data_IF_203031009263
#
_entry.id   IF_203031009263
#
_cell.length_a   1.000
_cell.length_b   1.000
_cell.length_c   1.000
_cell.angle_alpha   90.00
_cell.angle_beta   90.00
_cell.angle_gamma   90.00
#
_symmetry.space_group_name_H-M   'P 1'
#
loop_
_entity.id
_entity.type
_entity.pdbx_description
1 polymer ?
#
# COMPACT_ATOMS: atom_id res chain seq x y z
N UNK A 1 1.49 3.98 -4.60
CA UNK A 1 1.82 2.60 -3.93
C UNK A 1 2.92 2.81 -3.97
N UNK A 2 3.90 2.81 -2.63
CA UNK A 2 5.38 3.07 -2.95
C UNK A 2 5.85 1.43 -2.66
N UNK A 3 7.10 1.47 -3.40
CA UNK A 3 7.54 -0.10 -3.23
C UNK A 3 8.86 0.21 -3.23
N UNK A 4 9.91 -0.62 -2.18
CA UNK A 4 11.15 -0.14 -2.02
C UNK A 4 11.79 -1.78 -2.49
N UNK A 5 12.84 -1.28 -3.39
CA UNK A 5 13.30 -2.44 -4.47
C UNK A 5 14.61 -2.58 -3.56
N UNK A 6 15.22 -3.70 -3.90
CA UNK A 6 17.05 -4.41 -3.16
C UNK A 6 17.90 -4.18 -4.41
N UNK A 7 17.45 -4.37 -5.44
CA UNK A 7 18.27 -4.20 -6.80
C UNK A 7 17.18 -3.68 -8.01
N UNK A 8 17.59 -2.98 -8.75
CA UNK A 8 17.24 -2.47 -10.11
C UNK A 8 18.05 -2.72 -11.40
N UNK A 9 18.91 -3.73 -11.10
CA UNK A 9 19.81 -3.90 -12.27
C UNK A 9 19.07 -4.44 -13.26
N UNK A 10 19.14 -3.55 -14.47
CA UNK A 10 18.00 -4.30 -15.76
C UNK A 10 18.79 -4.20 -16.75
N UNK A 11 18.72 -4.84 -17.53
CA UNK A 11 19.51 -5.24 -19.29
C UNK A 11 18.11 -5.18 -20.32
N UNK A 12 17.03 -4.42 -19.57
CA UNK A 12 15.51 -4.62 -20.57
C UNK A 12 15.28 -3.18 -19.86
N UNK A 13 15.55 -1.89 -20.24
CA UNK A 13 15.08 -0.84 -19.07
C UNK A 13 13.75 -0.47 -19.80
N UNK A 14 13.06 -0.74 -21.03
CA UNK A 14 12.36 -0.50 -21.61
C UNK A 14 10.71 -1.70 -21.28
N UNK A 15 11.13 -2.50 -20.62
CA UNK A 15 10.01 -3.70 -20.13
C UNK A 15 9.13 -2.89 -19.14
N UNK A 16 7.90 -3.14 -19.04
CA UNK A 16 6.59 -2.75 -18.43
C UNK A 16 6.95 -3.42 -17.28
N UNK A 17 6.68 -2.76 -16.24
CA UNK A 17 6.80 -3.48 -14.61
C UNK A 17 5.14 -2.79 -14.38
N UNK A 18 4.30 -4.23 -14.00
CA UNK A 18 3.10 -3.13 -13.66
C UNK A 18 3.11 -3.65 -12.21
N UNK A 19 2.03 -3.04 -11.54
CA UNK A 19 1.87 -3.16 -10.46
C UNK A 19 0.31 -3.22 -10.53
N UNK A 20 -0.58 -4.03 -9.57
CA UNK A 20 -2.22 -4.25 -9.58
C UNK A 20 -2.65 -3.98 -7.79
N UNK A 21 -3.81 -3.66 -7.80
CA UNK A 21 -4.14 -3.91 -6.32
C UNK A 21 -5.54 -4.91 -6.63
N UNK A 22 -5.37 -6.01 -5.95
CA UNK A 22 -6.49 -6.95 -5.91
C UNK A 22 -7.43 -7.30 -4.90
N UNK A 23 -8.52 -7.53 -5.53
CA UNK A 23 -9.28 -8.27 -4.51
C UNK A 23 -8.55 -9.39 -4.09
N UNK A 24 -9.42 -10.04 -2.63
CA UNK A 24 -9.15 -11.06 -2.24
C UNK A 24 -10.48 -12.34 -2.74
N UNK A 25 -9.95 -13.30 -3.08
CA UNK A 25 -11.14 -14.52 -3.75
C UNK A 25 -11.57 -15.13 -2.23
N UNK A 26 -12.55 -16.14 -2.63
CA UNK A 26 -12.93 -17.35 -1.27
C UNK A 26 -11.70 -17.73 -1.10
N UNK A 27 -10.82 -18.59 -1.59
CA UNK A 27 -9.64 -18.98 -0.74
C UNK A 27 -8.98 -17.99 -0.42
N UNK A 28 -8.91 -16.68 -0.37
CA UNK A 28 -7.41 -15.99 0.32
C UNK A 28 -6.64 -15.99 -1.14
N UNK A 29 -6.42 -16.12 -2.04
CA UNK A 29 -5.85 -15.96 -3.01
C UNK A 29 -5.82 -14.44 -3.93
N UNK A 30 -5.08 -13.75 -4.76
CA UNK A 30 -5.14 -12.39 -5.31
C UNK A 30 -6.00 -12.62 -6.18
N UNK A 31 -7.63 -12.00 -6.20
CA UNK A 31 -8.48 -11.82 -7.21
C UNK A 31 -8.81 -11.06 -8.50
N UNK A 32 -9.71 -10.68 -8.71
CA UNK A 32 -10.24 -9.57 -9.85
C UNK A 32 -9.24 -8.19 -9.58
N UNK A 33 -8.59 -7.20 -10.43
CA UNK A 33 -7.50 -6.13 -10.63
C UNK A 33 -8.52 -4.97 -10.20
N UNK A 34 -8.21 -4.64 -9.34
CA UNK A 34 -9.36 -3.28 -8.49
C UNK A 34 -8.26 -2.00 -9.23
N UNK A 35 -7.15 -1.78 -9.82
CA UNK A 35 -6.20 -0.75 -9.85
C UNK A 35 -5.20 -1.25 -10.18
N UNK A 36 -4.13 -0.55 -12.00
CA UNK A 36 -3.08 -0.56 -12.00
C UNK A 36 -2.41 0.28 -12.40
N UNK A 37 -1.09 0.28 -12.54
CA UNK A 37 0.02 1.12 -12.40
C UNK A 37 0.66 0.49 -13.14
N UNK A 38 1.59 1.11 -14.71
CA UNK A 38 2.70 0.99 -15.35
C UNK A 38 3.92 1.67 -14.84
N UNK A 39 5.00 1.32 -15.35
CA UNK A 39 6.32 2.25 -15.11
C UNK A 39 7.39 0.99 -15.97
N UNK A 40 8.36 2.06 -16.84
CA UNK A 40 9.54 1.26 -17.41
C UNK A 40 10.41 0.63 -16.44
N UNK A 41 10.96 -0.26 -16.08
CA UNK A 41 11.80 -1.08 -15.39
C UNK A 41 13.54 0.31 -15.29
N UNK A 42 13.46 0.85 -16.33
CA UNK A 42 14.51 2.00 -15.92
C UNK A 42 14.12 3.27 -15.00
N UNK A 43 12.67 3.54 -15.31
CA UNK A 43 12.33 4.45 -13.68
C UNK A 43 12.48 4.23 -12.23
N UNK A 44 12.58 2.86 -11.85
CA UNK A 44 12.61 1.83 -10.63
C UNK A 44 14.21 2.80 -9.86
N UNK A 45 13.40 2.68 -8.80
CA UNK A 45 14.56 3.56 -7.70
C UNK A 45 15.10 2.64 -7.05
N UNK A 46 16.56 2.56 -6.85
CA UNK A 46 17.23 1.64 -6.10
C UNK A 46 18.72 2.78 -5.40
N UNK A 47 19.12 2.40 -4.10
CA UNK A 47 19.96 3.05 -3.41
C UNK A 47 20.44 2.29 -2.40
N UNK A 48 21.85 1.76 -2.52
CA UNK A 48 22.61 0.77 -1.23
C UNK A 48 22.70 1.39 -0.22
N UNK A 49 22.67 3.08 -0.13
CA UNK A 49 22.82 3.68 1.48
C UNK A 49 21.46 4.30 1.91
N UNK A 50 20.86 4.41 0.96
CA UNK A 50 19.19 4.80 1.14
C UNK A 50 18.43 3.73 0.73
N UNK A 51 17.00 4.20 1.43
CA UNK A 51 15.76 3.25 1.36
C UNK A 51 15.37 4.24 0.47
N UNK A 52 15.54 4.06 -0.57
CA UNK A 52 14.69 4.62 -1.61
C UNK A 52 12.97 4.48 -2.10
N UNK A 53 11.75 5.34 -2.20
CA UNK A 53 10.84 4.33 -2.56
C UNK A 53 10.53 4.28 -3.97
N UNK A 54 10.13 3.29 -4.77
CA UNK A 54 9.72 4.30 -6.61
C UNK A 54 7.82 3.89 -6.32
N UNK A 55 7.41 5.22 -6.90
CA UNK A 55 6.39 5.10 -6.43
C UNK A 55 5.03 5.13 -7.72
N UNK A 56 4.45 4.02 -7.64
CA UNK A 56 3.47 3.51 -8.39
C UNK A 56 2.23 4.12 -8.40
N UNK A 57 1.74 5.15 -9.50
CA UNK A 57 0.73 6.25 -9.51
C UNK A 57 -0.01 4.79 -10.52
N UNK A 58 -1.30 4.74 -9.36
CA UNK A 58 -2.54 3.72 -9.90
C UNK A 58 -3.20 4.52 -10.84
N UNK A 59 -4.05 4.32 -12.06
CA UNK A 59 -4.78 4.77 -13.08
C UNK A 59 -6.26 5.31 -12.45
N UNK A 60 -6.75 4.61 -11.00
CA UNK A 60 -8.02 5.17 -10.62
C UNK A 60 -8.07 4.87 -9.12
N UNK A 61 -8.30 5.74 -8.63
CA UNK A 61 -8.49 5.19 -7.07
C UNK A 61 -8.98 3.81 -6.40
N UNK A 62 -8.47 3.05 -5.65
CA UNK A 62 -9.62 2.19 -4.87
C UNK A 62 -9.95 2.03 -3.42
N UNK A 63 -11.62 2.52 -3.45
CA UNK A 63 -12.12 2.79 -2.54
C UNK A 63 -12.01 1.14 -1.54
N UNK A 64 -11.69 1.82 -0.30
CA UNK A 64 -11.45 0.13 0.63
C UNK A 64 -12.60 -0.04 2.09
N UNK A 65 -12.91 -0.51 2.04
CA UNK A 65 -13.90 -0.49 3.50
C UNK A 65 -12.99 -0.78 4.52
N UNK A 66 -13.17 -0.45 5.76
CA UNK A 66 -12.82 -0.88 7.26
C UNK A 66 -13.00 -2.66 7.23
N UNK A 67 -11.62 -3.08 7.04
CA UNK A 67 -11.15 -4.20 7.39
C UNK A 67 -11.31 -5.12 6.47
N UNK A 68 -11.43 -4.57 5.48
CA UNK A 68 -11.61 -5.50 3.71
C UNK A 68 -9.79 -5.73 3.35
N UNK A 69 -9.42 -6.58 2.95
CA UNK A 69 -8.18 -7.61 2.70
C UNK A 69 -8.00 -6.83 1.01
N UNK A 70 -6.83 -6.67 0.25
CA UNK A 70 -6.46 -6.60 -0.56
C UNK A 70 -4.83 -7.40 -0.69
N UNK A 71 -4.57 -7.11 -2.09
CA UNK A 71 -3.47 -7.81 -2.55
C UNK A 71 -2.69 -6.45 -3.36
N UNK A 72 -1.52 -6.71 -3.42
CA UNK A 72 -0.23 -6.07 -4.07
C UNK A 72 0.06 -6.84 -4.71
N UNK A 73 0.11 -6.76 -6.44
CA UNK A 73 0.65 -7.75 -7.46
C UNK A 73 1.60 -6.83 -8.34
N UNK A 74 2.96 -7.47 -8.21
CA UNK A 74 3.73 -6.84 -8.85
C UNK A 74 4.43 -7.91 -10.24
N UNK A 75 4.40 -7.38 -11.11
CA UNK A 75 5.58 -8.04 -11.94
C UNK A 75 4.45 -7.87 -13.56
N UNK A 76 5.27 -8.59 -14.85
CA UNK A 76 6.17 -9.63 -14.33
C UNK A 76 7.63 -8.73 -14.69
N UNK A 77 8.47 -9.32 -13.76
CA UNK A 77 9.81 -8.97 -13.88
C UNK A 77 10.33 -9.60 -15.19
N UNK A 78 11.23 -8.59 -16.17
CA UNK A 78 11.75 -9.54 -16.99
C UNK A 78 12.68 -10.86 -16.86
N UNK A 79 12.83 -11.70 -17.47
CA UNK A 79 13.60 -13.12 -17.20
C UNK A 79 14.83 -12.69 -16.50
N UNK A 80 14.74 -13.26 -16.12
CA UNK A 80 16.22 -13.32 -14.98
C UNK A 80 17.02 -15.26 -15.65
N UNK A 81 17.24 -15.15 -16.78
CA UNK A 81 18.61 -16.19 -17.06
C UNK A 81 19.09 -16.63 -16.40
N UNK A 82 19.57 -17.30 -15.03
CA UNK A 82 20.54 -17.64 -14.25
C UNK A 82 21.34 -18.09 -14.89
N UNK A 83 21.19 -18.73 -16.57
CA UNK A 83 22.05 -19.32 -17.02
C UNK A 83 23.28 -18.41 -17.55
N UNK A 84 22.85 -17.30 -18.01
CA UNK A 84 24.21 -16.42 -18.26
C UNK A 84 25.19 -15.62 -17.43
N UNK A 85 26.03 -15.30 -17.65
CA UNK A 85 26.36 -14.05 -16.80
C UNK A 85 26.05 -13.20 -15.90
N UNK A 86 25.92 -12.50 -14.36
CA UNK A 86 25.06 -11.62 -13.80
C UNK A 86 25.35 -10.57 -14.88
N UNK A 87 26.19 -10.25 -15.25
CA UNK A 87 26.18 -8.72 -16.05
C UNK A 87 24.95 -8.54 -16.61
N UNK A 88 24.87 -9.74 -17.23
CA UNK A 88 23.86 -9.74 -19.00
C UNK A 88 22.97 -9.88 -18.53
N UNK A 89 22.19 -10.51 -17.39
CA UNK A 89 20.49 -10.53 -16.80
C UNK A 89 19.76 -9.11 -16.07
N UNK A 90 18.54 -9.42 -16.25
CA UNK A 90 18.22 -8.53 -15.17
C UNK A 90 17.70 -9.39 -13.84
N UNK A 91 18.19 -8.31 -13.24
CA UNK A 91 18.27 -8.53 -11.65
C UNK A 91 17.27 -7.30 -10.59
N UNK A 92 15.96 -7.78 -10.71
CA UNK A 92 15.03 -6.73 -9.95
C UNK A 92 14.24 -7.55 -9.14
N UNK A 93 14.92 -7.18 -7.97
CA UNK A 93 14.70 -7.67 -6.51
C UNK A 93 14.00 -6.69 -5.74
N UNK A 94 12.79 -6.97 -5.05
CA UNK A 94 11.81 -6.26 -3.83
C UNK A 94 12.55 -6.50 -2.78
N UNK A 95 12.42 -4.87 -1.91
CA UNK A 95 13.27 -5.17 -0.32
C UNK A 95 12.27 -6.17 0.01
N UNK A 96 12.53 -7.22 1.03
CA UNK A 96 11.47 -7.83 2.10
C UNK A 96 11.91 -7.86 3.63
N UNK A 97 11.32 -8.09 4.34
CA UNK A 97 10.88 -8.52 5.58
C UNK A 97 10.98 -9.81 5.96
N UNK A 98 11.75 -10.12 6.43
CA UNK A 98 11.61 -11.22 7.52
C UNK A 98 10.65 -10.87 8.54
N UNK A 99 9.42 -11.73 9.03
CA UNK A 99 8.61 -11.68 10.11
C UNK A 99 9.55 -11.92 11.20
N UNK A 100 8.70 -12.14 12.23
CA UNK A 100 9.05 -12.72 13.73
C UNK A 100 8.26 -13.86 13.72
N UNK A 101 8.79 -14.99 14.82
CA UNK A 101 8.47 -16.10 14.21
C UNK A 101 7.24 -16.22 14.57
N UNK A 102 6.30 -17.29 13.56
CA UNK A 102 5.00 -17.67 14.06
C UNK A 102 4.27 -16.98 13.01
N UNK A 103 4.70 -15.17 12.35
CA UNK A 103 4.20 -14.43 11.48
C UNK A 103 3.22 -15.38 10.35
N UNK A 104 2.23 -14.73 9.81
CA UNK A 104 1.58 -15.12 8.99
C UNK A 104 2.63 -14.80 7.45
N UNK A 105 2.98 -15.99 6.60
CA UNK A 105 3.18 -15.34 4.96
C UNK A 105 2.46 -14.83 4.15
N UNK A 106 2.78 -13.53 4.28
CA UNK A 106 2.15 -12.92 3.26
C UNK A 106 2.35 -12.51 2.02
N UNK A 107 3.19 -13.13 1.52
CA UNK A 107 3.89 -13.59 0.26
C UNK A 107 3.45 -14.17 -0.47
N UNK A 108 2.79 -14.39 -1.64
CA UNK A 108 2.51 -15.53 -2.72
C UNK A 108 3.52 -14.94 -3.95
N UNK A 109 3.49 -15.65 -4.91
CA UNK A 109 3.82 -15.99 -6.21
C UNK A 109 3.48 -16.82 -7.19
N UNK A 110 3.16 -16.03 -8.58
CA UNK A 110 2.30 -17.00 -9.24
C UNK A 110 3.26 -17.56 -10.16
N UNK A 111 3.47 -18.80 -10.68
CA UNK A 111 4.10 -19.78 -11.42
C UNK A 111 3.58 -20.56 -11.93
N UNK A 112 4.19 -21.20 -12.40
CA UNK A 112 3.64 -22.62 -13.44
C UNK A 112 3.77 -23.36 -12.26
N UNK A 113 2.99 -24.36 -12.52
CA UNK A 113 2.43 -25.79 -11.79
C UNK A 113 3.69 -26.86 -12.42
N UNK A 114 3.94 -28.09 -11.38
CA UNK A 114 5.18 -28.49 -11.87
C UNK A 114 4.89 -29.98 -11.14
N UNK A 115 5.24 -31.04 -12.35
CA UNK A 115 5.01 -32.66 -11.26
C UNK A 115 6.26 -32.42 -10.16
N UNK A 116 5.91 -32.80 -9.48
CA UNK A 116 6.38 -33.11 -7.91
C UNK A 116 7.44 -34.28 -8.39
N UNK A 117 8.05 -35.52 -9.25
CA UNK A 117 8.36 -36.02 -9.34
C UNK A 117 9.18 -36.10 -10.39
N UNK A 118 9.64 -35.31 -11.44
CA UNK A 118 10.39 -34.51 -12.68
C UNK A 118 10.61 -33.15 -12.30
N UNK A 119 10.04 -32.80 -11.56
CA UNK A 119 9.77 -31.08 -11.79
C UNK A 119 9.48 -30.69 -13.17
N UNK A 120 8.57 -30.91 -13.69
CA UNK A 120 8.91 -30.74 -15.18
C UNK A 120 7.62 -30.10 -15.21
N UNK A 121 7.43 -28.87 -16.33
CA UNK A 121 6.25 -27.66 -16.04
C UNK A 121 5.11 -28.22 -16.67
N UNK A 122 3.91 -28.17 -15.79
CA UNK A 122 2.24 -28.76 -16.27
C UNK A 122 1.82 -27.81 -17.38
N UNK A 123 2.17 -26.47 -17.32
CA UNK A 123 1.87 -25.60 -18.49
C UNK A 123 0.52 -25.12 -17.76
N UNK A 124 0.07 -25.43 -16.52
CA UNK A 124 -0.86 -24.62 -15.70
C UNK A 124 -0.53 -23.51 -14.80
N UNK A 125 -0.91 -22.51 -14.46
CA UNK A 125 -0.07 -21.36 -13.29
C UNK A 125 -1.34 -21.18 -12.48
N UNK A 126 -0.71 -21.25 -11.43
CA UNK A 126 -1.37 -20.25 -10.27
C UNK A 126 -0.83 -19.78 -9.07
N UNK A 127 -1.61 -19.56 -7.89
CA UNK A 127 -1.00 -18.75 -7.04
C UNK A 127 -0.22 -19.84 -5.67
N UNK A 128 1.08 -19.45 -5.27
CA UNK A 128 1.51 -20.30 -4.48
C UNK A 128 1.68 -18.99 -3.06
N UNK A 129 1.24 -20.03 -1.98
CA UNK A 129 1.87 -18.70 -0.76
C UNK A 129 3.18 -19.24 -0.07
N UNK A 130 4.00 -18.67 0.06
CA UNK A 130 5.10 -18.67 0.66
C UNK A 130 4.66 -19.26 2.36
N UNK A 131 4.84 -20.32 2.82
CA UNK A 131 4.56 -20.91 4.06
C UNK A 131 6.14 -20.85 4.81
N UNK A 132 6.87 -21.39 3.92
CA UNK A 132 8.42 -21.75 4.76
C UNK A 132 9.12 -20.87 5.20
N UNK A 133 9.25 -19.34 4.55
CA UNK A 133 9.80 -18.38 5.27
C UNK A 133 9.04 -16.90 5.16
N UNK A 134 8.73 -16.63 6.16
CA UNK A 134 7.23 -15.83 6.56
C UNK A 134 8.13 -14.51 6.37
N UNK A 135 8.09 -13.99 5.05
CA UNK A 135 8.19 -12.79 4.37
C UNK A 135 7.56 -12.37 3.97
N UNK A 136 7.43 -10.33 4.18
CA UNK A 136 6.41 -9.33 3.43
C UNK A 136 7.25 -8.13 3.05
N UNK A 137 6.69 -8.51 1.60
CA UNK A 137 7.47 -7.06 0.22
C UNK A 137 6.94 -6.03 1.40
N UNK A 138 8.43 -5.21 1.06
CA UNK A 138 8.45 -3.60 1.11
C UNK A 138 7.02 -2.99 0.88
N UNK A 139 6.42 -2.91 0.71
CA UNK A 139 5.06 -2.66 -0.10
C UNK A 139 4.17 -1.36 0.78
N UNK A 140 4.16 -0.11 0.53
CA UNK A 140 3.51 0.89 1.34
C UNK A 140 2.51 1.51 0.55
N UNK A 141 0.81 1.12 0.78
CA UNK A 141 0.04 1.92 0.10
C UNK A 141 -0.15 3.66 0.58
N UNK A 142 -0.25 4.47 -0.47
CA UNK A 142 -0.72 5.90 0.31
C UNK A 142 -2.10 5.76 0.29
N UNK A 143 -2.65 6.04 1.72
CA UNK A 143 -3.94 6.15 1.67
C UNK A 143 -4.27 7.28 2.14
N UNK A 144 -5.27 8.29 1.00
CA UNK A 144 -6.10 9.25 1.39
C UNK A 144 -7.29 8.75 2.23
N UNK A 145 -7.05 8.96 3.60
CA UNK A 145 -8.47 9.10 4.50
C UNK A 145 -9.32 10.16 3.62
N UNK A 146 -10.70 9.34 3.46
CA UNK A 146 -11.78 10.90 2.53
C UNK A 146 -11.83 11.90 3.82
N UNK A 147 -11.85 13.31 3.45
CA UNK A 147 -12.51 14.43 3.72
C UNK A 147 -13.21 14.16 4.78
N UNK A 148 -12.86 14.05 6.42
CA UNK A 148 -13.77 13.38 7.38
C UNK A 148 -12.84 12.34 8.68
N UNK A 149 -11.73 11.78 7.97
CA UNK A 149 -10.76 10.87 8.52
C UNK A 149 -9.07 11.75 9.39
N UNK A 150 -8.81 12.58 8.66
CA UNK A 150 -7.55 13.47 9.24
C UNK A 150 -8.48 14.67 9.88
N UNK A 151 -8.96 14.42 11.30
CA UNK A 151 -8.66 15.45 12.04
C UNK A 151 -8.77 16.77 11.98
N UNK A 152 -8.94 17.53 11.17
CA UNK A 152 -8.71 18.84 10.96
C UNK A 152 -9.88 19.63 10.10
N UNK A 153 -11.16 19.57 10.54
CA UNK A 153 -12.28 20.28 9.56
C UNK A 153 -11.76 21.61 9.90
N UNK A 154 -12.44 22.18 8.85
CA UNK A 154 -12.34 24.56 8.75
C UNK A 154 -14.02 24.30 8.98
N UNK A 155 -14.33 24.72 9.71
CA UNK A 155 -15.88 25.23 10.04
C UNK A 155 -16.27 26.31 9.30
N UNK A 156 -16.76 25.90 8.11
CA UNK A 156 -16.99 27.36 7.42
C UNK A 156 -18.74 27.52 7.86
N UNK A 157 -19.51 28.05 8.28
CA UNK A 157 -19.93 28.45 8.92
C UNK A 157 -21.66 27.93 8.13
N UNK A 158 -22.13 26.56 7.48
CA UNK A 158 -23.24 26.31 7.31
C UNK A 158 -23.81 25.34 8.51
N UNK A 159 -24.84 26.12 8.80
CA UNK A 159 -26.28 25.87 9.82
C UNK A 159 -26.67 24.71 9.94
N UNK A 160 -26.30 23.29 10.06
CA UNK A 160 -27.47 22.55 10.11
C UNK A 160 -27.29 22.44 11.75
N UNK A 161 -28.53 22.17 12.16
CA UNK A 161 -29.03 22.30 13.77
C UNK A 161 -28.11 20.70 14.62
N UNK A 162 -27.97 20.00 13.92
CA UNK A 162 -27.18 18.67 14.05
C UNK A 162 -26.11 18.61 14.49
N UNK A 163 -25.38 19.52 14.41
CA UNK A 163 -23.77 19.30 14.72
C UNK A 163 -23.28 20.99 15.28
N UNK A 164 -24.40 21.08 16.38
CA UNK A 164 -24.04 22.27 17.03
C UNK A 164 -22.35 21.95 17.99
N UNK A 165 -21.55 22.55 18.01
CA UNK A 165 -20.88 22.25 19.43
C UNK A 165 -21.60 22.23 20.48
N UNK A 166 -21.38 21.72 21.79
CA UNK A 166 -21.92 21.52 23.08
C UNK A 166 -20.74 22.09 23.93
N UNK A 167 -19.12 21.83 23.34
CA UNK A 167 -18.32 22.18 24.76
C UNK A 167 -16.89 22.42 23.59
N UNK A 168 -16.44 23.29 23.42
CA UNK A 168 -14.59 23.73 23.09
C UNK A 168 -13.44 23.85 23.95
N UNK A 169 -12.94 22.79 23.34
CA UNK A 169 -11.64 22.58 24.50
C UNK A 169 -10.27 22.84 23.49
N UNK A 170 -9.39 23.73 24.45
CA UNK A 170 -7.61 23.83 24.02
C UNK A 170 -7.27 22.28 23.51
N UNK A 171 -6.64 22.15 22.76
CA UNK A 171 -5.59 20.95 23.13
C UNK A 171 -4.69 20.48 24.28
N UNK A 172 -4.49 21.16 25.55
CA UNK A 172 -4.06 20.64 26.84
C UNK A 172 -5.48 20.02 27.76
N UNK A 173 -6.82 20.38 26.85
CA UNK A 173 -8.07 19.95 27.47
C UNK A 173 -8.98 20.66 28.41
N UNK A 174 -8.55 22.01 28.08
CA UNK A 174 -9.30 23.42 28.95
C UNK A 174 -10.52 23.99 28.40
N UNK A 175 -11.62 23.73 28.85
CA UNK A 175 -12.83 24.34 28.26
C UNK A 175 -12.54 25.59 28.04
N UNK A 176 -12.98 26.47 26.51
CA UNK A 176 -12.82 27.00 25.99
C UNK A 176 -14.33 27.84 25.75
N UNK A 177 -13.99 29.38 25.97
CA UNK A 177 -16.07 29.43 25.81
C UNK A 177 -15.88 30.62 24.45
N UNK A 178 -14.67 31.35 24.16
CA UNK A 178 -14.59 32.02 22.97
C UNK A 178 -12.97 31.25 22.84
N UNK A 179 -12.97 30.71 21.42
CA UNK A 179 -11.91 30.12 20.57
C UNK A 179 -11.33 31.12 19.84
N UNK A 180 -10.27 31.63 19.81
CA UNK A 180 -9.03 32.33 18.92
C UNK A 180 -9.40 32.44 17.78
N UNK A 181 -9.49 33.56 16.76
CA UNK A 181 -9.16 32.98 15.05
C UNK A 181 -7.30 32.53 15.10
N UNK A 182 -6.89 31.55 14.50
CA UNK A 182 -5.72 30.83 14.26
C UNK A 182 -5.71 29.72 15.23
N UNK A 183 -6.38 29.61 16.27
CA UNK A 183 -6.27 28.53 17.21
C UNK A 183 -6.80 26.87 16.73
N UNK A 184 -5.95 26.32 16.91
CA UNK A 184 -6.70 24.69 17.06
C UNK A 184 -7.50 24.55 18.53
N UNK A 185 -8.61 23.58 18.40
CA UNK A 185 -9.17 23.25 19.13
C UNK A 185 -10.14 22.02 19.03
N UNK A 186 -10.62 21.17 20.25
CA UNK A 186 -11.09 19.99 20.35
C UNK A 186 -12.73 20.26 20.81
N UNK A 187 -13.73 20.33 19.53
CA UNK A 187 -14.87 20.47 19.67
C UNK A 187 -15.69 19.26 20.29
N UNK A 188 -16.56 19.39 21.01
CA UNK A 188 -17.71 18.18 21.29
C UNK A 188 -18.88 18.72 20.61
N UNK A 189 -19.51 17.37 19.95
CA UNK A 189 -20.73 17.37 19.60
C UNK A 189 -21.74 17.09 20.52
N UNK A 190 -23.00 17.13 19.89
CA UNK A 190 -23.92 17.25 20.75
C UNK A 190 -24.30 15.58 21.12
N UNK A 191 -23.85 14.68 19.73
CA UNK A 191 -23.84 13.33 19.90
C UNK A 191 -22.43 12.93 19.87
N UNK A 192 -21.77 13.14 21.00
CA UNK A 192 -20.94 12.71 22.02
C UNK A 192 -19.35 12.90 21.08
N UNK A 193 -19.53 12.80 20.08
CA UNK A 193 -18.54 12.46 19.09
C UNK A 193 -17.66 13.96 19.30
N UNK A 194 -16.39 13.86 19.10
CA UNK A 194 -15.11 15.08 18.57
C UNK A 194 -14.36 14.93 17.86
N UNK A 195 -14.44 16.68 17.25
CA UNK A 195 -13.82 17.03 16.38
C UNK A 195 -12.57 18.04 16.62
N UNK A 196 -11.63 18.06 16.06
CA UNK A 196 -10.16 19.10 15.86
C UNK A 196 -10.60 20.02 14.67
N UNK A 197 -10.54 21.18 15.30
CA UNK A 197 -10.97 21.91 14.35
C UNK A 197 -10.22 23.43 14.82
N UNK A 198 -9.64 24.01 13.42
CA UNK A 198 -8.95 25.19 13.24
C UNK A 198 -9.82 26.70 13.05
N UNK A 199 -9.86 27.52 14.20
CA UNK A 199 -11.03 28.52 13.82
C UNK A 199 -10.47 29.89 13.24
N UNK A 200 -10.90 30.21 11.62
CA UNK A 200 -10.77 31.00 11.48
C UNK A 200 -11.46 32.29 11.38
#
# INVERSE_FOLDING_TARGET
MAVYFASTTTVSPDADITLTVNSVTEKGEPGEVLATASMKASELKYDAENVLATNFKLDKKVELKKGQEFFVVIGPFPNNTLEESPYTSDDIAILCYRRAEGGLASTWHYAEDQDESTGQGLGTYQWFQNTDDPTSMAVAPIINYGVGTSGIDTIGADKSSANAPVAIYTIDGMKVEKPAKGGIYIMRLADGSSRKVLMR
#
